data_IF_382458808479
#
_entry.id   IF_382458808479
#
_cell.length_a   1.000
_cell.length_b   1.000
_cell.length_c   1.000
_cell.angle_alpha   90.00
_cell.angle_beta   90.00
_cell.angle_gamma   90.00
#
_symmetry.space_group_name_H-M   'P 1'
#
loop_
_entity.id
_entity.type
_entity.pdbx_description
1 polymer ?
#
# COMPACT_ATOMS: atom_id res chain seq x y z
N UNK A 1 -104.05 136.49 -46.63
CA UNK A 1 -102.91 136.62 -46.62
C UNK A 1 -101.91 135.35 -45.20
N UNK A 2 -103.11 135.25 -43.99
CA UNK A 2 -102.25 134.09 -43.31
C UNK A 2 -101.89 132.80 -43.82
N UNK A 3 -102.49 132.51 -44.86
CA UNK A 3 -103.05 130.87 -45.01
C UNK A 3 -101.62 130.69 -46.18
N UNK A 4 -100.76 131.46 -47.19
CA UNK A 4 -99.60 131.22 -48.00
C UNK A 4 -98.27 130.94 -47.00
N UNK A 5 -98.21 131.38 -46.01
CA UNK A 5 -97.16 131.01 -44.68
C UNK A 5 -96.81 130.05 -44.55
N UNK A 6 -97.87 129.17 -44.32
CA UNK A 6 -97.96 128.11 -42.82
C UNK A 6 -97.90 126.86 -44.37
N UNK A 7 -98.10 127.07 -45.25
CA UNK A 7 -97.48 125.81 -46.53
C UNK A 7 -96.33 125.94 -46.47
N UNK A 8 -95.31 127.23 -46.49
CA UNK A 8 -93.91 127.56 -46.45
C UNK A 8 -93.36 126.84 -45.76
N UNK A 9 -93.90 127.27 -44.37
CA UNK A 9 -93.28 126.84 -43.55
C UNK A 9 -93.32 125.50 -43.27
N UNK A 10 -94.34 124.48 -43.10
CA UNK A 10 -94.64 122.97 -43.18
C UNK A 10 -93.63 122.21 -44.45
N UNK A 11 -93.06 122.68 -45.12
CA UNK A 11 -92.20 122.92 -46.28
C UNK A 11 -90.54 122.84 -45.63
N UNK A 12 -90.31 123.76 -45.43
CA UNK A 12 -89.16 124.26 -44.71
C UNK A 12 -89.15 122.88 -43.58
N UNK A 13 -90.29 122.74 -42.76
CA UNK A 13 -89.53 122.15 -41.72
C UNK A 13 -90.09 120.22 -42.17
N UNK A 14 -90.30 120.23 -43.44
CA UNK A 14 -89.99 118.71 -43.99
C UNK A 14 -88.46 118.74 -44.46
N UNK A 15 -88.00 119.71 -45.32
CA UNK A 15 -86.70 119.88 -45.78
C UNK A 15 -86.09 119.68 -44.59
N UNK A 16 -86.13 120.82 -43.38
CA UNK A 16 -85.27 120.37 -42.37
C UNK A 16 -85.22 118.90 -41.57
N UNK A 17 -86.34 118.44 -41.35
CA UNK A 17 -86.88 117.07 -41.08
C UNK A 17 -85.55 116.31 -41.92
N UNK A 18 -85.65 115.93 -43.37
CA UNK A 18 -84.57 115.24 -44.28
C UNK A 18 -83.58 115.56 -44.28
N UNK A 19 -82.95 116.90 -44.09
CA UNK A 19 -81.30 117.12 -43.80
C UNK A 19 -81.14 116.86 -42.73
N UNK A 20 -82.08 116.68 -41.26
CA UNK A 20 -81.32 116.40 -39.81
C UNK A 20 -81.20 115.00 -40.29
N UNK A 21 -82.36 114.05 -41.06
CA UNK A 21 -82.12 113.04 -40.85
C UNK A 21 -80.60 112.01 -41.78
N UNK A 22 -80.96 112.55 -42.95
CA UNK A 22 -79.53 112.56 -44.03
C UNK A 22 -78.47 113.20 -43.18
N UNK A 23 -78.37 114.02 -42.67
CA UNK A 23 -77.13 114.03 -41.88
C UNK A 23 -76.79 113.17 -41.09
N UNK A 24 -77.52 112.98 -40.01
CA UNK A 24 -77.59 111.64 -39.16
C UNK A 24 -77.22 110.35 -40.04
N UNK A 25 -77.93 110.13 -41.09
CA UNK A 25 -77.10 108.98 -41.68
C UNK A 25 -76.09 108.66 -41.74
N UNK A 26 -75.31 110.01 -42.51
CA UNK A 26 -74.60 109.90 -43.04
C UNK A 26 -73.39 109.81 -42.33
N UNK A 27 -73.69 110.68 -41.21
CA UNK A 27 -72.62 110.57 -39.24
C UNK A 27 -72.62 109.01 -39.20
N UNK A 28 -73.77 108.57 -39.26
CA UNK A 28 -73.76 107.16 -38.71
C UNK A 28 -72.92 106.03 -39.26
N UNK A 29 -72.52 106.18 -40.52
CA UNK A 29 -72.82 105.45 -41.60
C UNK A 29 -71.03 105.79 -41.60
N UNK A 30 -70.44 107.31 -41.43
CA UNK A 30 -68.86 107.88 -41.41
C UNK A 30 -68.32 107.31 -39.99
N UNK A 31 -69.30 107.19 -38.89
CA UNK A 31 -69.16 106.54 -37.40
C UNK A 31 -68.57 105.73 -37.86
N UNK A 32 -70.41 104.55 -38.35
CA UNK A 32 -69.90 103.22 -38.16
C UNK A 32 -68.36 102.61 -39.63
N UNK A 33 -67.97 103.05 -40.63
CA UNK A 33 -66.97 103.13 -41.43
C UNK A 33 -65.33 103.75 -40.22
N UNK A 34 -65.75 104.11 -39.73
CA UNK A 34 -64.38 104.83 -38.87
C UNK A 34 -64.20 103.90 -37.37
N UNK A 35 -65.06 103.43 -36.94
CA UNK A 35 -65.19 102.03 -35.70
C UNK A 35 -64.76 101.15 -36.28
N UNK A 36 -64.90 100.46 -37.92
CA UNK A 36 -64.66 99.22 -38.67
C UNK A 36 -62.87 99.25 -39.14
N UNK A 37 -62.90 100.54 -39.56
CA UNK A 37 -61.06 100.47 -39.38
C UNK A 37 -60.21 100.82 -38.36
N UNK A 38 -60.91 101.34 -37.34
CA UNK A 38 -60.35 101.23 -35.71
C UNK A 38 -60.61 99.72 -35.37
N UNK A 39 -61.16 98.87 -35.86
CA UNK A 39 -61.56 97.20 -35.26
C UNK A 39 -60.44 96.65 -35.93
N UNK A 40 -60.62 96.96 -37.25
CA UNK A 40 -59.64 95.82 -38.17
C UNK A 40 -58.68 96.09 -37.76
N UNK A 41 -57.61 97.75 -37.34
CA UNK A 41 -55.94 98.10 -37.16
C UNK A 41 -56.24 97.23 -35.86
N UNK A 42 -56.97 97.24 -34.72
CA UNK A 42 -56.28 96.40 -33.36
C UNK A 42 -56.89 95.10 -33.54
N UNK A 43 -57.43 94.60 -34.59
CA UNK A 43 -57.41 92.91 -35.08
C UNK A 43 -56.41 92.68 -35.49
N UNK A 44 -55.32 93.24 -36.22
CA UNK A 44 -54.29 93.39 -37.09
C UNK A 44 -53.36 93.67 -35.82
N UNK A 45 -53.43 94.56 -34.85
CA UNK A 45 -52.12 94.40 -33.93
C UNK A 45 -52.23 93.52 -32.99
N UNK A 46 -53.44 92.94 -32.73
CA UNK A 46 -53.47 92.26 -31.66
C UNK A 46 -52.94 90.31 -32.47
N UNK A 47 -54.00 90.15 -33.49
CA UNK A 47 -52.77 89.21 -34.51
C UNK A 47 -51.61 88.88 -34.05
N UNK A 48 -50.78 90.69 -34.76
CA UNK A 48 -49.14 90.08 -34.49
C UNK A 48 -48.50 90.21 -33.61
N UNK A 49 -49.30 91.03 -32.57
CA UNK A 49 -48.91 90.69 -31.12
C UNK A 49 -49.09 88.47 -30.17
N UNK A 50 -49.88 88.36 -30.97
CA UNK A 50 -50.30 87.32 -30.73
C UNK A 50 -49.09 86.03 -31.74
N UNK A 51 -48.93 86.42 -32.46
CA UNK A 51 -47.61 85.62 -33.65
C UNK A 51 -46.71 85.72 -33.06
N UNK A 52 -46.10 86.91 -32.81
CA UNK A 52 -45.36 87.21 -31.97
C UNK A 52 -44.99 86.75 -30.58
N UNK A 53 -46.15 86.98 -29.81
CA UNK A 53 -46.37 85.88 -28.71
C UNK A 53 -45.63 84.41 -29.17
N UNK A 54 -46.89 84.10 -29.41
CA UNK A 54 -46.59 82.46 -30.18
C UNK A 54 -44.80 82.08 -30.21
N UNK A 55 -44.65 82.57 -31.62
CA UNK A 55 -43.31 82.64 -31.44
C UNK A 55 -42.16 82.63 -30.52
N UNK A 56 -42.43 83.81 -29.67
CA UNK A 56 -41.30 84.11 -28.86
C UNK A 56 -41.44 82.32 -27.58
N UNK A 57 -42.64 81.83 -27.28
CA UNK A 57 -42.88 81.04 -26.95
C UNK A 57 -42.38 79.37 -27.61
N UNK A 58 -42.36 79.69 -28.74
CA UNK A 58 -41.83 78.42 -29.72
C UNK A 58 -40.44 78.33 -29.72
N UNK A 59 -39.83 79.77 -29.52
CA UNK A 59 -38.28 79.57 -29.85
C UNK A 59 -37.75 79.36 -27.86
N UNK A 60 -38.31 80.20 -27.47
CA UNK A 60 -38.14 79.51 -25.85
C UNK A 60 -38.10 78.18 -25.23
N UNK A 61 -39.21 77.25 -26.32
CA UNK A 61 -39.58 76.10 -25.60
C UNK A 61 -37.98 75.33 -26.29
N UNK A 62 -37.93 76.08 -27.58
CA UNK A 62 -36.51 75.00 -28.67
C UNK A 62 -35.46 75.30 -27.72
N UNK A 63 -35.12 76.67 -27.33
CA UNK A 63 -33.73 76.54 -26.89
C UNK A 63 -33.56 76.18 -25.41
N UNK A 64 -35.25 76.40 -24.79
CA UNK A 64 -35.12 75.07 -22.89
C UNK A 64 -34.95 73.82 -23.40
N UNK A 65 -35.63 73.35 -24.41
CA UNK A 65 -35.24 71.58 -24.95
C UNK A 65 -33.57 71.48 -24.96
N UNK A 66 -32.88 72.69 -25.88
CA UNK A 66 -31.23 72.30 -26.14
C UNK A 66 -30.48 72.63 -24.87
N UNK A 67 -31.26 73.41 -24.40
CA UNK A 67 -30.58 73.72 -22.89
C UNK A 67 -30.54 72.32 -22.09
N UNK A 68 -31.67 71.61 -21.97
CA UNK A 68 -31.89 70.78 -21.21
C UNK A 68 -31.12 69.37 -21.52
N UNK A 69 -31.37 69.13 -23.26
CA UNK A 69 -30.89 67.96 -23.61
C UNK A 69 -28.90 68.49 -23.25
N UNK A 70 -28.00 69.34 -23.38
CA UNK A 70 -27.04 69.60 -23.16
C UNK A 70 -26.70 69.44 -21.72
N UNK A 71 -27.39 70.14 -20.54
CA UNK A 71 -26.96 69.29 -19.70
C UNK A 71 -27.38 67.77 -18.96
N UNK A 72 -28.29 66.97 -19.58
CA UNK A 72 -28.58 65.99 -19.43
C UNK A 72 -27.07 64.97 -19.94
N UNK A 73 -26.78 65.71 -21.60
CA UNK A 73 -25.11 65.13 -21.72
C UNK A 73 -23.89 64.96 -20.94
N UNK A 74 -24.09 66.61 -20.41
CA UNK A 74 -23.39 66.96 -19.14
C UNK A 74 -23.29 66.51 -18.13
N UNK A 75 -24.17 65.77 -17.35
CA UNK A 75 -24.46 64.93 -16.90
C UNK A 75 -24.37 63.57 -16.81
N UNK A 76 -24.48 62.84 -17.88
CA UNK A 76 -24.55 61.46 -17.97
C UNK A 76 -23.21 61.44 -18.51
N UNK A 77 -22.06 62.34 -19.11
CA UNK A 77 -20.95 62.40 -19.19
C UNK A 77 -19.85 62.39 -18.05
N UNK A 78 -20.75 63.47 -17.16
CA UNK A 78 -20.22 63.02 -15.33
C UNK A 78 -20.13 62.12 -14.87
N UNK A 79 -21.04 61.00 -14.71
CA UNK A 79 -21.85 59.52 -14.35
C UNK A 79 -20.89 59.07 -14.83
N UNK A 80 -20.58 58.69 -15.95
CA UNK A 80 -19.89 58.06 -17.10
C UNK A 80 -18.44 58.35 -16.81
N UNK A 81 -17.75 59.60 -16.98
CA UNK A 81 -16.14 59.50 -15.99
C UNK A 81 -16.08 59.00 -14.54
N UNK A 82 -17.35 59.44 -13.68
CA UNK A 82 -17.24 58.82 -12.46
C UNK A 82 -16.69 57.28 -12.25
N UNK A 83 -17.82 56.36 -12.80
CA UNK A 83 -17.97 55.06 -13.05
C UNK A 83 -17.00 54.65 -13.39
N UNK A 84 -16.33 55.00 -15.06
CA UNK A 84 -15.14 54.39 -15.23
C UNK A 84 -13.86 54.82 -14.41
N UNK A 85 -13.88 55.83 -13.63
CA UNK A 85 -12.67 56.15 -12.49
C UNK A 85 -12.66 55.82 -11.46
N UNK A 86 -14.02 55.02 -10.72
CA UNK A 86 -14.42 54.14 -9.86
C UNK A 86 -13.92 52.31 -10.30
N UNK A 87 -14.18 52.31 -11.57
CA UNK A 87 -13.80 50.84 -12.46
C UNK A 87 -12.43 50.76 -12.41
N UNK A 88 -11.55 51.98 -12.75
CA UNK A 88 -9.71 51.61 -12.05
C UNK A 88 -9.64 51.46 -11.20
N UNK A 89 -10.17 52.45 -9.73
CA UNK A 89 -9.89 52.64 -8.80
C UNK A 89 -9.73 50.96 -8.09
N UNK A 90 -10.87 50.01 -8.88
CA UNK A 90 -11.20 48.38 -8.34
C UNK A 90 -10.41 47.54 -9.15
N UNK A 91 -9.99 47.84 -10.30
CA UNK A 91 -8.78 47.24 -11.28
C UNK A 91 -7.68 47.31 -10.17
N UNK A 92 -6.90 48.66 -9.60
CA UNK A 92 -6.23 48.63 -8.78
C UNK A 92 -5.82 48.19 -7.72
N UNK A 93 -7.36 48.31 -6.73
CA UNK A 93 -7.32 47.49 -5.94
C UNK A 93 -7.31 45.86 -6.15
N UNK A 94 -7.90 45.19 -6.99
CA UNK A 94 -7.79 44.16 -7.05
C UNK A 94 -6.33 43.80 -7.54
N UNK A 95 -5.33 44.55 -8.38
CA UNK A 95 -4.35 44.18 -7.93
C UNK A 95 -3.39 43.96 -6.83
N UNK A 96 -3.41 45.08 -6.36
CA UNK A 96 -3.15 45.27 -4.99
C UNK A 96 -3.27 43.99 -4.14
N UNK A 97 -4.14 43.01 -4.05
CA UNK A 97 -4.96 42.11 -3.14
C UNK A 97 -4.29 40.96 -4.08
N UNK A 98 -4.38 40.87 -5.14
CA UNK A 98 -3.41 39.88 -6.02
C UNK A 98 -1.72 39.86 -5.69
N UNK A 99 -1.45 41.17 -5.44
CA UNK A 99 0.28 41.24 -4.49
C UNK A 99 0.08 40.97 -3.35
N UNK A 100 -0.05 41.54 -2.39
CA UNK A 100 -0.79 41.06 -1.48
C UNK A 100 -0.81 39.35 -0.88
N UNK A 101 -2.05 38.77 -1.94
CA UNK A 101 -2.09 36.99 -2.05
C UNK A 101 -0.77 36.55 -2.24
N UNK A 102 -0.20 36.80 -3.33
CA UNK A 102 1.54 36.32 -3.59
C UNK A 102 2.23 36.49 -2.76
N UNK A 103 2.91 37.51 -1.95
CA UNK A 103 3.71 37.84 -0.89
C UNK A 103 3.36 36.82 0.60
N UNK A 104 1.73 37.02 0.66
CA UNK A 104 1.63 36.03 1.78
C UNK A 104 1.94 34.10 1.48
N UNK A 105 1.36 33.75 0.60
CA UNK A 105 1.76 32.89 -0.39
C UNK A 105 3.48 32.41 -0.39
N UNK A 106 4.28 33.57 -0.90
CA UNK A 106 5.29 33.24 -0.40
C UNK A 106 5.81 33.55 0.76
N UNK A 107 5.68 33.84 1.81
CA UNK A 107 5.76 34.60 3.03
C UNK A 107 5.59 32.76 3.94
N UNK A 108 4.21 32.23 3.77
CA UNK A 108 3.95 30.69 3.74
C UNK A 108 4.69 29.34 3.53
N UNK A 109 4.99 29.24 1.98
CA UNK A 109 6.21 28.77 1.68
C UNK A 109 7.43 28.58 2.17
N UNK A 110 8.17 30.13 2.25
CA UNK A 110 9.21 30.63 2.96
C UNK A 110 9.19 29.75 4.64
N UNK A 111 8.08 29.55 5.42
CA UNK A 111 7.47 29.46 6.70
C UNK A 111 7.59 27.77 6.49
N UNK A 112 7.12 27.07 5.12
CA UNK A 112 6.97 26.12 4.98
C UNK A 112 8.33 24.78 4.93
N UNK A 113 9.55 25.63 4.20
CA UNK A 113 10.53 25.28 3.86
C UNK A 113 11.43 25.08 5.26
N UNK A 114 10.99 26.38 6.15
CA UNK A 114 11.89 26.17 7.10
C UNK A 114 11.33 24.85 8.48
N UNK A 115 9.77 24.83 8.22
CA UNK A 115 9.14 23.85 9.47
C UNK A 115 9.55 22.43 8.64
N UNK A 116 10.12 22.43 7.09
CA UNK A 116 10.41 21.21 6.83
C UNK A 116 11.77 21.09 7.45
N UNK A 117 12.19 21.51 7.07
CA UNK A 117 14.08 21.44 7.59
C UNK A 117 14.17 21.28 9.17
N UNK A 118 13.34 22.20 9.88
CA UNK A 118 13.56 21.60 11.30
C UNK A 118 12.70 20.18 11.76
N UNK A 119 11.44 19.81 10.84
CA UNK A 119 11.21 18.50 11.02
C UNK A 119 12.29 17.04 10.47
N UNK A 120 12.85 17.98 9.27
CA UNK A 120 14.31 17.20 8.56
C UNK A 120 15.16 16.98 10.02
N UNK A 121 15.29 17.84 10.34
CA UNK A 121 16.38 17.76 11.21
C UNK A 121 16.10 17.11 13.08
N UNK A 122 14.91 17.57 13.32
CA UNK A 122 14.35 17.13 14.67
C UNK A 122 13.86 15.71 14.34
N UNK A 123 13.28 15.29 13.41
CA UNK A 123 12.26 13.60 13.18
C UNK A 123 13.28 12.56 12.79
N UNK A 124 13.79 13.56 11.32
CA UNK A 124 14.22 12.51 9.64
C UNK A 124 15.72 12.09 10.47
N UNK A 125 16.62 13.18 10.66
CA UNK A 125 17.71 12.44 10.93
C UNK A 125 18.02 11.47 11.84
N UNK A 126 17.51 11.94 13.26
CA UNK A 126 17.69 11.11 14.65
C UNK A 126 16.61 9.92 14.07
N UNK A 127 15.52 9.59 13.24
CA UNK A 127 14.95 8.28 13.01
C UNK A 127 16.00 7.90 11.96
N UNK A 128 16.61 8.10 11.35
CA UNK A 128 17.68 7.86 9.95
C UNK A 128 18.71 6.77 10.81
N UNK A 129 19.04 7.78 12.12
CA UNK A 129 20.12 7.48 12.74
C UNK A 129 20.08 6.16 13.28
N UNK A 130 18.69 6.26 14.14
CA UNK A 130 18.44 5.03 14.60
C UNK A 130 17.86 4.13 14.32
N UNK A 131 17.59 3.74 12.81
CA UNK A 131 17.23 3.44 12.01
C UNK A 131 18.40 2.35 11.10
N UNK A 132 19.44 3.09 11.40
CA UNK A 132 21.11 2.77 10.92
C UNK A 132 21.79 2.23 11.78
N UNK A 133 21.50 2.69 13.17
CA UNK A 133 21.93 1.54 14.27
C UNK A 133 21.32 0.06 14.58
N UNK A 134 20.24 0.64 14.31
CA UNK A 134 19.67 -1.35 14.66
C UNK A 134 19.78 -1.62 13.21
N UNK A 135 20.13 -1.38 11.95
CA UNK A 135 20.39 -2.23 10.78
C UNK A 135 21.89 -2.69 11.36
N UNK A 136 22.44 -1.94 12.16
CA UNK A 136 23.89 -2.38 11.66
C UNK A 136 24.23 -2.99 13.24
N UNK A 137 23.08 -3.20 14.26
CA UNK A 137 23.31 -4.16 15.21
C UNK A 137 22.22 -5.16 15.00
N UNK A 138 21.68 -5.55 14.26
CA UNK A 138 21.12 -6.70 13.88
C UNK A 138 21.65 -7.44 12.77
N UNK A 139 22.87 -6.88 12.00
CA UNK A 139 24.05 -7.52 10.96
C UNK A 139 25.07 -7.70 11.87
N UNK A 140 25.15 -7.44 13.32
CA UNK A 140 26.32 -7.72 14.46
C UNK A 140 25.94 -9.05 14.60
N UNK A 141 24.75 -8.84 15.16
CA UNK A 141 23.84 -9.91 15.44
C UNK A 141 23.79 -11.14 14.82
N UNK A 142 23.34 -10.76 13.56
CA UNK A 142 23.45 -12.38 12.48
C UNK A 142 25.01 -12.76 12.20
N UNK A 143 25.56 -11.74 12.63
CA UNK A 143 27.30 -12.25 12.11
C UNK A 143 27.66 -13.25 13.18
N UNK A 144 27.22 -12.72 14.53
CA UNK A 144 27.57 -13.36 16.14
C UNK A 144 27.43 -14.82 15.77
N UNK A 145 25.65 -14.86 15.19
CA UNK A 145 25.32 -16.06 15.39
C UNK A 145 26.07 -16.95 14.47
N UNK A 146 26.29 -16.69 12.96
CA UNK A 146 26.49 -17.55 12.11
C UNK A 146 28.23 -17.90 12.89
N UNK A 147 29.16 -17.24 13.03
CA UNK A 147 29.91 -17.58 13.83
C UNK A 147 30.20 -18.34 14.63
N UNK A 148 29.16 -18.09 15.59
CA UNK A 148 29.18 -18.57 17.09
C UNK A 148 28.39 -20.96 16.18
N UNK A 149 27.81 -20.63 15.04
CA UNK A 149 27.03 -21.64 14.36
C UNK A 149 28.39 -22.46 14.13
N UNK A 150 28.99 -21.59 13.03
CA UNK A 150 30.24 -22.36 12.39
C UNK A 150 31.16 -22.39 13.67
N UNK A 151 31.64 -21.63 15.02
CA UNK A 151 32.77 -22.51 15.88
C UNK A 151 32.08 -23.28 16.51
N UNK A 152 30.72 -22.93 16.78
CA UNK A 152 30.08 -24.76 16.88
C UNK A 152 29.99 -26.23 16.16
N UNK A 153 30.08 -25.63 15.13
CA UNK A 153 30.07 -26.95 13.83
C UNK A 153 31.58 -27.47 13.61
N UNK A 154 32.48 -26.89 13.68
CA UNK A 154 33.93 -26.73 13.26
C UNK A 154 34.22 -27.66 15.15
N UNK A 155 34.12 -27.42 16.17
CA UNK A 155 34.45 -27.73 17.26
C UNK A 155 33.46 -29.47 17.41
N UNK A 156 32.46 -29.43 17.15
CA UNK A 156 31.50 -30.96 17.14
C UNK A 156 32.98 -31.89 15.95
N UNK A 157 33.12 -31.31 14.74
CA UNK A 157 33.85 -31.84 13.82
C UNK A 157 35.50 -32.34 14.66
N UNK A 158 35.58 -31.82 15.02
CA UNK A 158 37.66 -31.93 15.55
C UNK A 158 36.89 -32.95 17.20
N UNK A 159 36.08 -32.68 17.46
CA UNK A 159 35.75 -33.78 18.82
C UNK A 159 35.20 -35.00 18.40
N UNK A 160 34.49 -35.00 16.85
CA UNK A 160 34.25 -36.21 16.42
C UNK A 160 35.54 -37.21 15.51
N UNK A 161 36.07 -36.49 15.14
CA UNK A 161 37.51 -36.94 14.39
C UNK A 161 38.22 -37.57 15.96
N UNK A 162 38.66 -36.67 16.61
CA UNK A 162 39.46 -36.97 17.65
C UNK A 162 38.48 -38.68 18.56
N UNK A 163 36.91 -38.55 18.47
CA UNK A 163 36.72 -39.62 19.22
C UNK A 163 36.58 -40.39 18.15
N UNK A 164 36.54 -40.35 16.82
CA UNK A 164 36.76 -41.66 15.59
C UNK A 164 38.19 -41.87 15.98
N UNK A 165 38.99 -41.49 16.00
CA UNK A 165 40.65 -41.93 16.06
C UNK A 165 40.46 -42.23 16.95
N UNK A 166 40.56 -41.94 18.49
CA UNK A 166 40.37 -42.73 19.85
C UNK A 166 40.03 -44.44 19.59
N UNK A 167 38.86 -44.04 18.90
CA UNK A 167 38.06 -45.44 18.47
C UNK A 167 38.39 -47.08 18.04
N UNK A 168 38.68 -46.00 16.50
CA UNK A 168 39.87 -46.66 15.78
C UNK A 168 41.34 -47.54 16.08
N UNK A 169 41.52 -46.70 17.47
CA UNK A 169 42.85 -46.79 17.84
C UNK A 169 42.73 -47.88 18.71
N UNK A 170 41.29 -47.67 20.17
CA UNK A 170 41.06 -48.64 20.72
C UNK A 170 40.61 -50.07 20.10
N UNK A 171 40.15 -50.06 19.29
CA UNK A 171 39.32 -50.90 18.19
C UNK A 171 40.61 -52.06 17.36
N UNK A 172 41.84 -51.04 17.28
CA UNK A 172 43.10 -51.89 16.18
C UNK A 172 43.76 -52.16 17.92
N UNK A 173 43.74 -51.81 18.89
CA UNK A 173 44.58 -52.33 19.73
C UNK A 173 43.66 -53.99 19.85
N UNK A 174 42.68 -53.53 20.63
CA UNK A 174 41.49 -54.83 20.94
C UNK A 174 41.81 -56.25 19.60
N UNK A 175 41.68 -55.58 18.64
CA UNK A 175 42.05 -56.42 17.14
C UNK A 175 43.33 -57.09 17.21
N UNK A 176 44.64 -56.02 17.60
CA UNK A 176 45.63 -56.92 17.69
C UNK A 176 45.87 -57.69 19.24
N UNK A 177 45.15 -58.06 20.40
CA UNK A 177 44.95 -58.67 21.27
C UNK A 177 44.41 -59.61 21.06
N UNK A 178 43.48 -59.49 20.43
CA UNK A 178 42.27 -60.90 19.88
C UNK A 178 43.31 -61.94 19.02
N UNK A 179 43.98 -61.38 17.71
CA UNK A 179 44.76 -61.78 16.91
C UNK A 179 45.94 -62.69 17.65
N UNK A 180 46.61 -62.14 18.75
CA UNK A 180 48.23 -62.52 19.44
C UNK A 180 47.37 -63.70 20.40
N UNK A 181 46.31 -63.33 21.11
CA UNK A 181 45.34 -64.29 22.04
C UNK A 181 45.02 -65.75 20.57
N UNK A 182 44.35 -65.39 19.80
CA UNK A 182 44.02 -66.16 18.65
C UNK A 182 45.37 -67.08 17.96
N UNK A 183 46.68 -66.68 18.17
CA UNK A 183 47.69 -66.98 17.87
C UNK A 183 48.40 -68.09 18.56
N UNK A 184 48.42 -67.58 19.80
CA UNK A 184 49.35 -67.73 21.12
C UNK A 184 47.90 -69.34 21.65
N UNK A 185 46.47 -69.45 21.05
CA UNK A 185 45.34 -70.57 21.73
C UNK A 185 45.81 -71.57 20.32
N UNK A 186 46.64 -71.18 19.23
CA UNK A 186 47.05 -71.98 17.95
C UNK A 186 48.11 -72.72 18.49
N UNK A 187 48.91 -72.11 19.16
CA UNK A 187 50.44 -72.97 19.60
C UNK A 187 50.13 -73.77 20.84
N UNK A 188 49.30 -73.24 21.91
CA UNK A 188 48.49 -74.04 23.15
C UNK A 188 47.88 -74.83 22.29
N UNK A 189 47.16 -74.98 20.89
CA UNK A 189 46.17 -76.30 20.73
C UNK A 189 46.93 -77.66 20.55
N UNK A 190 47.92 -77.55 20.38
CA UNK A 190 48.90 -78.84 19.87
C UNK A 190 49.21 -79.21 21.24
N UNK A 191 49.44 -78.79 22.50
CA UNK A 191 49.78 -79.50 23.85
C UNK A 191 48.47 -79.48 24.21
N UNK A 192 47.60 -78.49 24.52
CA UNK A 192 46.37 -78.44 25.01
C UNK A 192 45.24 -80.16 24.50
N UNK A 193 45.72 -80.71 23.28
CA UNK A 193 44.88 -81.11 23.17
C UNK A 193 45.50 -82.45 23.15
N UNK A 194 46.78 -82.34 23.57
CA UNK A 194 47.28 -83.21 24.27
C UNK A 194 46.76 -83.92 25.27
N UNK A 195 47.31 -82.67 26.48
CA UNK A 195 46.76 -82.86 27.64
C UNK A 195 45.47 -83.01 28.05
N UNK A 196 44.76 -82.75 27.18
CA UNK A 196 43.14 -82.55 27.44
C UNK A 196 42.96 -84.31 27.07
N UNK A 197 43.24 -85.09 25.79
CA UNK A 197 43.17 -86.11 25.84
C UNK A 197 43.81 -87.01 26.79
N UNK A 198 45.11 -86.94 27.41
CA UNK A 198 45.59 -87.88 29.06
C UNK A 198 44.77 -87.29 29.89
N UNK A 199 44.16 -86.21 30.01
CA UNK A 199 42.96 -85.92 30.82
C UNK A 199 41.60 -86.52 31.17
N UNK A 200 41.23 -86.82 29.74
CA UNK A 200 40.01 -87.20 29.22
C UNK A 200 40.05 -88.65 29.16
N UNK A 201 41.17 -89.15 28.62
CA UNK A 201 41.41 -90.95 28.21
C UNK A 201 40.74 -91.80 29.21
N UNK A 202 41.56 -91.46 30.77
CA UNK A 202 40.79 -91.89 31.58
C UNK A 202 39.77 -91.68 32.06
N UNK A 203 38.84 -91.07 31.79
CA UNK A 203 37.02 -91.20 32.54
C UNK A 203 36.30 -91.55 31.19
N UNK A 204 37.01 -91.47 30.33
CA UNK A 204 36.45 -92.44 29.31
C UNK A 204 36.91 -93.98 28.98
N UNK A 205 37.60 -94.47 29.22
CA UNK A 205 38.18 -95.72 30.17
C UNK A 205 37.19 -96.11 30.98
N UNK A 206 37.71 -95.36 32.25
CA UNK A 206 36.35 -95.28 33.29
C UNK A 206 34.65 -95.50 33.36
N UNK A 207 34.28 -94.96 31.96
CA UNK A 207 32.58 -94.95 31.53
C UNK A 207 32.60 -95.85 30.79
N UNK A 208 33.59 -96.39 29.71
CA UNK A 208 33.35 -98.01 28.90
C UNK A 208 33.66 -98.86 30.15
N UNK A 209 34.50 -98.99 31.06
CA UNK A 209 34.50 -99.97 32.30
C UNK A 209 33.44 -99.73 33.15
N UNK A 210 32.61 -99.01 33.44
CA UNK A 210 31.53 -99.07 34.41
C UNK A 210 30.36 -100.40 33.85
N UNK A 211 30.19 -100.20 33.29
CA UNK A 211 29.17 -101.82 32.57
C UNK A 211 30.03 -102.64 33.03
N UNK A 212 30.91 -103.26 32.76
CA UNK A 212 31.72 -104.59 33.27
C UNK A 212 32.08 -104.45 34.33
N UNK A 213 32.32 -103.28 35.46
CA UNK A 213 32.29 -103.19 36.57
C UNK A 213 30.68 -103.27 37.32
N UNK A 214 30.09 -103.13 37.07
CA UNK A 214 28.82 -103.60 37.34
C UNK A 214 28.53 -104.94 37.40
N UNK A 215 28.38 -105.77 36.33
CA UNK A 215 28.13 -106.86 36.13
C UNK A 215 28.61 -108.50 37.24
N UNK A 216 28.20 -108.02 38.68
CA UNK A 216 27.97 -109.16 39.58
C UNK A 216 28.15 -110.72 39.04
N UNK A 217 27.75 -111.00 38.28
CA UNK A 217 27.70 -112.42 37.52
C UNK A 217 27.40 -112.16 35.68
N UNK A 218 27.99 -112.40 35.24
CA UNK A 218 28.29 -112.66 33.65
C UNK A 218 28.09 -113.86 33.70
N UNK A 219 26.56 -114.30 33.23
CA UNK A 219 26.69 -115.69 32.62
C UNK A 219 26.44 -116.35 31.32
N UNK A 220 27.63 -116.52 30.73
CA UNK A 220 28.04 -116.80 29.53
C UNK A 220 27.30 -118.09 29.23
N UNK A 221 25.77 -117.99 28.72
CA UNK A 221 25.58 -119.76 27.88
C UNK A 221 26.12 -119.36 26.86
N UNK A 222 26.96 -120.63 26.86
CA UNK A 222 27.43 -121.31 25.60
C UNK A 222 26.46 -122.34 25.11
N UNK A 223 26.01 -122.08 24.16
CA UNK A 223 25.47 -123.56 23.51
C UNK A 223 26.62 -123.85 22.17
N UNK A 224 27.41 -124.27 22.39
CA UNK A 224 28.13 -124.71 20.91
C UNK A 224 29.67 -124.61 21.14
N UNK A 225 30.56 -125.21 20.52
CA UNK A 225 32.21 -125.48 20.33
C UNK A 225 32.37 -124.43 19.80
N UNK A 226 32.97 -123.23 20.69
CA UNK A 226 33.99 -122.09 20.68
C UNK A 226 33.96 -121.71 21.93
N UNK A 227 35.52 -121.02 22.28
CA UNK A 227 36.29 -120.50 23.44
C UNK A 227 35.22 -119.50 24.14
N UNK A 228 35.05 -119.88 25.53
CA UNK A 228 34.43 -119.36 26.45
C UNK A 228 35.19 -118.36 27.38
N UNK A 229 35.04 -116.95 27.26
CA UNK A 229 36.52 -116.13 28.11
C UNK A 229 35.90 -114.76 27.90
N UNK A 230 36.61 -113.49 28.49
CA UNK A 230 37.06 -112.57 28.99
C UNK A 230 37.34 -111.82 27.26
N UNK A 231 38.01 -112.56 26.35
CA UNK A 231 38.29 -112.12 24.92
C UNK A 231 37.10 -111.85 24.11
N UNK A 232 35.59 -112.25 24.62
CA UNK A 232 34.74 -112.35 23.47
C UNK A 232 34.32 -111.23 24.46
N UNK A 233 34.13 -110.81 25.81
CA UNK A 233 33.95 -109.10 26.01
C UNK A 233 34.36 -108.04 25.50
N UNK A 234 35.67 -108.39 25.58
CA UNK A 234 36.53 -107.36 25.14
C UNK A 234 36.67 -107.17 23.98
N UNK A 235 36.67 -108.05 22.58
CA UNK A 235 35.76 -107.78 21.61
C UNK A 235 34.59 -107.02 20.97
N UNK A 236 33.61 -107.49 21.55
CA UNK A 236 32.46 -107.30 21.80
C UNK A 236 32.41 -105.24 22.01
N UNK A 237 32.74 -105.13 23.35
CA UNK A 237 33.38 -103.60 23.82
C UNK A 237 33.94 -102.54 22.78
N UNK A 238 35.02 -103.34 21.96
CA UNK A 238 36.03 -103.04 20.60
C UNK A 238 35.01 -102.73 19.85
N UNK A 239 34.25 -103.53 19.84
CA UNK A 239 33.05 -103.33 18.38
C UNK A 239 32.02 -102.40 19.01
N UNK A 240 32.07 -102.02 19.78
CA UNK A 240 30.89 -101.15 20.68
C UNK A 240 31.81 -99.20 20.57
N UNK A 241 33.10 -99.64 20.79
CA UNK A 241 33.82 -98.14 20.75
C UNK A 241 34.06 -98.30 19.17
N UNK A 242 34.23 -99.15 18.39
CA UNK A 242 34.69 -98.63 16.68
C UNK A 242 32.93 -98.31 16.27
N UNK A 243 31.89 -98.45 16.56
CA UNK A 243 30.85 -97.84 15.97
C UNK A 243 30.00 -96.60 16.47
N UNK A 244 30.75 -96.50 17.95
CA UNK A 244 30.74 -94.71 18.41
C UNK A 244 30.30 -93.85 17.85
N UNK A 245 31.75 -93.45 16.55
CA UNK A 245 32.16 -92.74 15.54
C UNK A 245 30.93 -92.28 14.72
N UNK A 246 30.55 -93.98 14.26
CA UNK A 246 29.49 -93.86 13.16
C UNK A 246 27.79 -93.50 13.73
N UNK A 247 28.17 -93.42 14.72
CA UNK A 247 26.38 -93.14 15.76
C UNK A 247 26.63 -91.82 15.68
N UNK A 248 27.20 -91.11 16.52
CA UNK A 248 28.05 -89.70 16.31
C UNK A 248 27.30 -89.12 14.79
N UNK A 249 28.31 -89.46 13.95
CA UNK A 249 27.86 -88.93 13.11
C UNK A 249 26.86 -88.92 11.95
N UNK A 250 25.67 -89.72 12.44
CA UNK A 250 24.49 -90.09 12.37
C UNK A 250 23.52 -89.11 12.97
N UNK A 251 23.61 -88.49 13.87
CA UNK A 251 22.93 -88.12 15.39
C UNK A 251 23.10 -86.57 15.11
N UNK A 252 24.66 -86.30 14.72
CA UNK A 252 25.37 -84.84 14.75
C UNK A 252 25.35 -84.05 13.61
N UNK A 253 25.66 -85.25 12.18
CA UNK A 253 26.45 -84.89 11.18
C UNK A 253 27.67 -84.65 10.99
N UNK A 254 28.66 -84.31 12.36
CA UNK A 254 30.04 -84.52 12.33
C UNK A 254 30.94 -85.73 12.24
N UNK A 255 31.59 -85.66 11.02
CA UNK A 255 32.69 -86.92 10.77
C UNK A 255 33.99 -86.99 11.93
N UNK A 256 34.21 -87.18 12.74
CA UNK A 256 35.24 -87.29 13.83
C UNK A 256 36.37 -88.52 13.56
N UNK A 257 35.85 -89.50 12.59
CA UNK A 257 37.23 -89.77 11.77
C UNK A 257 38.20 -89.29 10.96
N UNK A 258 37.50 -88.34 10.71
CA UNK A 258 38.49 -87.57 9.76
C UNK A 258 39.41 -86.45 10.49
N UNK A 259 38.91 -85.46 11.34
CA UNK A 259 38.92 -84.49 12.36
C UNK A 259 40.74 -85.17 13.36
N UNK A 260 41.35 -86.27 13.58
CA UNK A 260 42.12 -87.12 14.25
C UNK A 260 43.14 -87.40 13.13
N UNK A 261 43.20 -87.72 11.69
CA UNK A 261 44.17 -87.84 10.64
C UNK A 261 44.45 -86.85 9.81
N UNK A 262 44.16 -85.33 10.02
CA UNK A 262 44.43 -84.58 9.71
C UNK A 262 45.19 -83.30 11.28
N UNK A 263 46.30 -83.91 11.09
CA UNK A 263 47.79 -83.12 11.64
C UNK A 263 48.88 -83.77 10.57
#
# INVERSE_FOLDING_TARGET
>A
LKSLGMARTAEVKRDARIGEAEARCDATIKEAIAEEQRMAARFLNDTEIAKAQRDFELKKAVYDVEVQTKKAEAEMAYELQAAKTKQRIKEEQMQIKVVERTQEIAVQEQEMQRRERELEATIRRPAEAEKYKLEKLAEANKLRVILEAEAEAEAIKVRGEAEAFAIAAKSKAEAEQMAKKAEAWREYREAAMVDMLLDTLPKVAAEVAAPLSQAKKITMVSSGNGEVGAVKLTGEVLQIVNKIPELVKSITGVDISRSVHAG
#
